data_IF_488187379189
#
_entry.id   IF_488187379189
#
_cell.length_a   1.000
_cell.length_b   1.000
_cell.length_c   1.000
_cell.angle_alpha   90.00
_cell.angle_beta   90.00
_cell.angle_gamma   90.00
#
_symmetry.space_group_name_H-M   'P 1'
#
loop_
_entity.id
_entity.type
_entity.pdbx_description
1 polymer ?
#
# COMPACT_ATOMS: atom_id res chain seq x y z
N UNK A 1 3.16 53.93 51.97
CA UNK A 1 3.73 52.93 50.79
C UNK A 1 3.48 51.29 51.25
N UNK A 2 2.66 50.99 51.99
CA UNK A 2 2.77 49.64 52.74
C UNK A 2 1.95 48.70 51.76
N UNK A 3 0.61 49.10 51.49
CA UNK A 3 -0.63 48.28 50.54
C UNK A 3 -0.21 48.05 49.01
N UNK A 4 0.76 48.67 48.59
CA UNK A 4 1.16 47.95 47.26
C UNK A 4 2.03 46.66 47.33
N UNK A 5 2.78 46.56 48.24
CA UNK A 5 3.51 45.14 48.29
C UNK A 5 2.87 43.80 48.45
N UNK A 6 1.34 44.22 49.21
CA UNK A 6 0.79 43.02 49.58
C UNK A 6 -0.32 42.47 48.10
N UNK A 7 -0.52 43.48 47.56
CA UNK A 7 -1.30 43.50 46.22
C UNK A 7 -0.45 42.75 45.41
N UNK A 8 0.49 43.13 45.00
CA UNK A 8 1.84 42.31 44.17
C UNK A 8 2.00 41.03 44.47
N UNK A 9 2.11 40.59 45.85
CA UNK A 9 1.92 39.26 46.39
C UNK A 9 1.12 38.65 46.14
N UNK A 10 -0.36 38.87 46.38
CA UNK A 10 -1.82 38.26 46.34
C UNK A 10 -1.40 38.20 44.60
N UNK A 11 -1.39 39.13 43.90
CA UNK A 11 -1.54 39.01 42.20
C UNK A 11 -0.65 37.74 41.66
N UNK A 12 0.46 37.92 42.22
CA UNK A 12 1.81 36.96 41.46
C UNK A 12 1.31 35.37 42.40
N UNK A 13 0.36 35.06 43.55
CA UNK A 13 0.03 33.93 43.95
C UNK A 13 -0.86 33.41 43.41
N UNK A 14 -2.00 34.32 42.81
CA UNK A 14 -3.01 34.12 41.98
C UNK A 14 -2.91 34.08 40.62
N UNK A 15 -1.77 34.20 40.12
CA UNK A 15 -0.87 34.07 38.65
C UNK A 15 -0.31 32.53 38.53
N UNK A 16 0.46 31.97 39.65
CA UNK A 16 0.66 30.99 40.24
C UNK A 16 -0.41 30.27 40.22
N UNK A 17 -1.28 30.16 41.15
CA UNK A 17 -2.58 28.89 41.13
C UNK A 17 -3.27 28.81 39.64
N UNK A 18 -3.25 29.83 38.92
CA UNK A 18 -4.11 29.82 37.84
C UNK A 18 -3.73 29.20 36.60
N UNK A 19 -2.13 29.37 36.74
CA UNK A 19 -0.70 28.89 35.77
C UNK A 19 -0.91 26.83 36.37
N UNK A 20 -0.56 26.87 37.70
CA UNK A 20 -0.90 25.08 37.88
C UNK A 20 -2.21 24.83 37.38
N UNK A 21 -3.01 25.59 37.81
CA UNK A 21 -4.90 24.68 37.14
C UNK A 21 -4.64 24.27 35.44
N UNK A 22 -3.99 25.00 34.75
CA UNK A 22 -4.17 25.18 33.77
C UNK A 22 -3.07 24.11 33.13
N UNK A 23 -2.38 24.04 33.95
CA UNK A 23 -1.15 23.14 33.41
C UNK A 23 -1.65 21.34 33.89
N UNK A 24 -2.14 21.40 35.18
CA UNK A 24 -3.01 20.08 35.48
C UNK A 24 -3.79 19.76 35.25
N UNK A 25 -5.25 20.57 34.37
CA UNK A 25 -5.64 20.25 33.41
C UNK A 25 -5.34 19.94 32.37
N UNK A 26 -4.43 20.65 31.86
CA UNK A 26 -3.79 20.26 30.55
C UNK A 26 -2.93 19.00 30.00
N UNK A 27 -2.53 18.62 31.46
CA UNK A 27 -2.12 17.36 31.51
C UNK A 27 -2.77 16.00 31.60
N UNK A 28 -3.76 16.61 32.50
CA UNK A 28 -5.37 15.43 33.08
C UNK A 28 -5.83 15.12 31.43
N UNK A 29 -5.93 16.21 30.33
CA UNK A 29 -6.91 16.67 29.26
C UNK A 29 -5.67 15.44 28.33
N UNK A 30 -4.49 15.57 28.40
CA UNK A 30 -3.75 14.67 27.35
C UNK A 30 -3.81 13.13 28.01
N UNK A 31 -3.72 12.75 29.38
CA UNK A 31 -3.81 11.45 29.54
C UNK A 31 -5.36 11.03 29.61
N UNK A 32 -6.48 11.29 29.29
CA UNK A 32 -7.75 11.23 29.05
C UNK A 32 -7.78 11.08 27.93
N UNK A 33 -7.07 12.36 26.88
CA UNK A 33 -6.83 11.81 25.64
C UNK A 33 -6.07 10.58 24.87
N UNK A 34 -5.23 10.05 25.52
CA UNK A 34 -3.93 9.22 25.58
C UNK A 34 -5.27 8.06 25.96
N UNK A 35 -5.63 7.58 26.47
CA UNK A 35 -6.47 6.91 26.86
C UNK A 35 -7.71 6.53 26.52
N UNK A 36 -8.72 7.68 25.77
CA UNK A 36 -9.53 7.65 24.53
C UNK A 36 -8.99 7.22 23.14
N UNK A 37 -8.12 7.60 23.05
CA UNK A 37 -6.85 6.56 21.61
C UNK A 37 -7.09 5.21 21.95
N UNK A 38 -6.22 5.16 22.96
CA UNK A 38 -6.02 3.88 23.35
C UNK A 38 -7.49 2.65 23.18
N UNK A 39 -8.33 3.58 23.86
CA UNK A 39 -9.46 2.24 23.79
C UNK A 39 -10.65 2.49 22.83
N UNK A 40 -10.58 3.71 21.94
CA UNK A 40 -11.15 3.80 20.51
C UNK A 40 -10.34 2.95 19.30
N UNK A 41 -8.89 3.07 19.66
CA UNK A 41 -8.24 2.96 18.41
C UNK A 41 -8.71 1.69 16.70
N UNK A 42 -9.70 0.83 17.42
CA UNK A 42 -10.34 0.15 16.47
C UNK A 42 -11.26 0.99 15.15
N UNK A 43 -11.55 1.95 15.94
CA UNK A 43 -12.86 3.04 15.38
C UNK A 43 -11.65 4.38 15.05
N UNK A 44 -10.55 4.57 15.13
CA UNK A 44 -10.03 5.92 14.58
C UNK A 44 -9.37 5.63 13.47
N UNK A 45 -9.40 4.53 12.37
CA UNK A 45 -9.03 4.11 11.09
C UNK A 45 -10.28 4.48 10.33
N UNK A 46 -11.63 3.76 10.85
CA UNK A 46 -12.32 3.91 9.50
C UNK A 46 -12.78 5.60 9.54
N UNK A 47 -12.77 5.98 10.70
CA UNK A 47 -13.05 8.11 10.93
C UNK A 47 -11.94 8.46 9.79
N UNK A 48 -10.63 8.14 9.98
CA UNK A 48 -9.87 9.03 9.76
C UNK A 48 -10.00 8.99 8.09
N UNK A 49 -9.93 7.04 7.60
CA UNK A 49 -10.54 7.36 6.27
C UNK A 49 -11.69 8.05 5.41
N UNK A 50 -12.74 7.97 6.64
CA UNK A 50 -13.63 8.37 6.24
C UNK A 50 -13.60 10.04 5.59
N UNK A 51 -12.78 10.80 6.62
CA UNK A 51 -12.79 11.82 7.10
C UNK A 51 -11.76 12.61 5.76
N UNK A 52 -10.73 11.60 5.42
CA UNK A 52 -9.58 12.24 4.30
C UNK A 52 -10.18 11.70 3.10
N UNK A 53 -11.35 10.99 2.58
CA UNK A 53 -12.08 10.70 1.61
C UNK A 53 -12.66 12.15 1.65
N UNK A 54 -13.32 12.55 2.61
CA UNK A 54 -14.03 13.66 2.33
C UNK A 54 -13.93 14.81 2.09
N UNK A 55 -12.39 15.01 2.67
CA UNK A 55 -11.71 16.01 2.40
C UNK A 55 -11.44 16.18 0.48
N UNK A 56 -10.65 15.18 0.32
CA UNK A 56 -9.78 14.44 -0.96
C UNK A 56 -10.79 15.44 -1.84
N UNK A 57 -12.51 14.55 -1.47
CA UNK A 57 -13.38 15.28 -2.48
C UNK A 57 -14.15 15.90 -2.47
N UNK A 58 -13.33 17.35 -1.53
CA UNK A 58 -13.94 18.54 -1.68
C UNK A 58 -13.86 19.39 -3.04
N UNK A 59 -12.68 19.60 -3.64
CA UNK A 59 -12.65 20.08 -4.97
C UNK A 59 -13.60 19.61 -6.06
N UNK A 60 -13.96 18.44 -6.22
CA UNK A 60 -15.21 17.48 -7.04
C UNK A 60 -15.71 17.94 -6.58
N UNK A 61 -16.65 17.71 -5.37
CA UNK A 61 -18.00 18.55 -5.01
C UNK A 61 -18.02 19.68 -5.31
N UNK A 62 -16.96 20.86 -5.40
CA UNK A 62 -17.02 22.47 -5.19
C UNK A 62 -17.24 22.79 -6.90
N UNK A 63 -16.62 22.10 -7.83
CA UNK A 63 -16.43 22.23 -9.00
C UNK A 63 -17.59 21.36 -9.91
N UNK A 64 -18.56 20.36 -9.29
CA UNK A 64 -19.84 20.04 -9.21
C UNK A 64 -20.83 20.57 -8.63
N UNK A 65 -20.91 21.59 -8.70
CA UNK A 65 -21.72 22.94 -7.76
C UNK A 65 -22.92 23.31 -8.79
N UNK A 66 -23.90 22.00 -8.87
CA UNK A 66 -24.87 21.94 -9.85
C UNK A 66 -26.18 22.44 -9.08
N UNK A 67 -26.51 24.27 -10.16
CA UNK A 67 -27.15 25.17 -9.14
C UNK A 67 -29.01 24.62 -8.68
N UNK A 68 -28.92 23.66 -9.69
CA UNK A 68 -30.37 23.13 -9.37
C UNK A 68 -30.85 22.01 -8.34
N UNK A 69 -29.64 21.46 -7.78
CA UNK A 69 -29.27 20.14 -7.35
C UNK A 69 -29.37 20.76 -5.13
N UNK A 70 -29.69 20.18 -4.67
CA UNK A 70 -29.59 20.43 -2.90
C UNK A 70 -28.07 19.93 -2.68
N UNK A 71 -27.49 20.38 -1.74
CA UNK A 71 -26.11 20.34 -0.84
C UNK A 71 -26.18 19.15 -0.74
N UNK A 72 -27.11 18.09 -0.12
CA UNK A 72 -27.28 17.00 0.64
C UNK A 72 -27.12 16.21 -0.88
N UNK A 73 -27.53 16.41 -1.46
CA UNK A 73 -27.88 15.09 -2.96
C UNK A 73 -26.65 15.29 -3.22
N UNK A 74 -25.73 16.47 -3.64
CA UNK A 74 -24.41 16.48 -4.50
C UNK A 74 -23.58 15.68 -3.57
N UNK A 75 -23.04 16.04 -2.35
CA UNK A 75 -22.40 14.97 -1.41
C UNK A 75 -23.06 13.54 -2.03
N UNK A 76 -24.24 13.22 -1.83
CA UNK A 76 -24.58 11.59 -2.06
C UNK A 76 -24.35 11.35 -3.27
N UNK A 77 -24.56 12.14 -4.55
CA UNK A 77 -23.64 11.54 -5.74
C UNK A 77 -22.07 11.88 -5.34
N UNK A 78 -21.78 12.11 -5.35
CA UNK A 78 -20.07 12.02 -5.06
C UNK A 78 -20.02 10.92 -4.42
N UNK A 79 -20.29 10.69 -3.43
CA UNK A 79 -20.19 9.14 -2.69
C UNK A 79 -20.46 8.03 -3.76
N UNK A 80 -21.58 8.32 -4.26
CA UNK A 80 -22.28 7.41 -5.11
C UNK A 80 -21.22 7.01 -6.00
N UNK A 81 -20.80 7.58 -6.83
CA UNK A 81 -19.67 8.22 -8.00
C UNK A 81 -18.66 7.44 -7.68
N UNK A 82 -17.98 7.85 -6.38
CA UNK A 82 -16.89 7.07 -5.64
C UNK A 82 -17.24 5.54 -5.30
N UNK A 83 -17.96 5.23 -4.88
CA UNK A 83 -18.51 4.20 -4.51
C UNK A 83 -18.62 2.77 -5.82
N UNK A 84 -19.18 3.52 -6.97
CA UNK A 84 -19.10 3.35 -8.27
C UNK A 84 -17.92 2.99 -9.12
N UNK A 85 -16.45 4.09 -8.90
CA UNK A 85 -15.41 3.45 -9.07
C UNK A 85 -15.16 2.62 -8.52
N UNK A 86 -15.17 2.90 -7.02
CA UNK A 86 -14.07 1.28 -6.13
C UNK A 86 -15.28 0.06 -6.59
N UNK A 87 -16.21 0.44 -6.63
CA UNK A 87 -16.75 -1.25 -7.27
C UNK A 87 -15.88 -1.61 -8.62
N UNK A 88 -16.19 -0.89 -9.99
CA UNK A 88 -15.40 -1.08 -11.10
C UNK A 88 -14.47 -1.80 -10.97
N UNK A 89 -13.48 -0.93 -10.01
CA UNK A 89 -11.89 -1.17 -9.72
C UNK A 89 -12.00 -2.18 -8.83
N UNK A 90 -12.50 -2.49 -7.59
CA UNK A 90 -12.55 -4.38 -7.36
C UNK A 90 -13.12 -5.35 -8.61
N UNK A 91 -13.90 -4.91 -9.18
CA UNK A 91 -14.25 -6.09 -9.64
C UNK A 91 -13.44 -6.47 -10.98
N UNK A 92 -12.95 -5.14 -11.85
CA UNK A 92 -11.56 -5.44 -12.53
C UNK A 92 -10.20 -6.02 -11.99
N UNK A 93 -10.43 -5.74 -10.92
CA UNK A 93 -9.32 -6.31 -9.69
C UNK A 93 -9.06 -7.77 -9.87
N UNK A 94 -10.65 -7.99 -9.16
CA UNK A 94 -10.87 -9.41 -8.62
C UNK A 94 -10.62 -10.62 -9.65
N UNK A 95 -10.71 -10.13 -10.76
CA UNK A 95 -10.59 -10.98 -12.14
C UNK A 95 -9.38 -10.96 -12.43
N UNK A 96 -8.07 -10.55 -11.83
CA UNK A 96 -6.92 -10.69 -11.98
C UNK A 96 -6.56 -11.35 -11.49
N UNK A 97 -6.95 -11.43 -9.57
CA UNK A 97 -6.51 -12.46 -7.97
C UNK A 97 -6.42 -13.79 -8.80
N UNK A 98 -5.42 -13.92 -8.57
CA UNK A 98 -5.49 -15.53 -9.17
C UNK A 98 -5.66 -16.72 -7.82
N UNK A 99 -6.76 -17.92 -8.72
CA UNK A 99 -7.78 -18.60 -7.74
C UNK A 99 -6.86 -19.60 -7.04
N UNK A 100 -7.18 -20.51 -5.67
CA UNK A 100 -5.69 -20.98 -5.44
C UNK A 100 -5.50 -22.14 -6.07
N UNK A 101 -5.71 -22.72 -7.56
CA UNK A 101 -5.23 -23.51 -8.78
C UNK A 101 -4.19 -22.71 -9.46
N UNK A 102 -4.54 -21.01 -9.49
CA UNK A 102 -3.86 -20.29 -10.59
C UNK A 102 -2.71 -19.76 -9.76
N UNK A 103 -2.84 -20.12 -8.11
CA UNK A 103 -1.72 -19.72 -7.29
C UNK A 103 -0.87 -21.29 -7.15
N UNK A 104 -1.28 -22.08 -7.19
CA UNK A 104 -0.19 -23.54 -7.55
C UNK A 104 0.25 -23.27 -8.26
N UNK A 105 -0.71 -23.25 -9.22
CA UNK A 105 0.60 -23.30 -10.93
C UNK A 105 1.29 -22.24 -11.00
N UNK A 106 0.84 -21.09 -10.35
CA UNK A 106 2.04 -20.06 -10.87
C UNK A 106 3.33 -20.23 -9.27
N UNK A 107 3.74 -20.96 -8.39
CA UNK A 107 4.34 -21.56 -7.46
C UNK A 107 5.26 -22.41 -8.35
N UNK A 108 4.59 -23.54 -8.75
CA UNK A 108 5.36 -24.62 -9.77
C UNK A 108 5.79 -23.49 -11.24
N UNK A 109 5.61 -23.30 -11.32
CA UNK A 109 6.04 -22.65 -13.30
C UNK A 109 7.17 -21.51 -12.55
N UNK A 110 6.94 -20.99 -11.64
CA UNK A 110 7.83 -19.70 -11.16
C UNK A 110 9.37 -20.52 -10.82
N UNK A 111 8.81 -21.65 -9.88
CA UNK A 111 10.11 -22.75 -9.20
C UNK A 111 10.75 -23.23 -10.38
N UNK A 112 9.99 -23.27 -11.36
CA UNK A 112 10.47 -24.45 -12.63
C UNK A 112 11.44 -22.98 -13.56
N UNK A 113 10.77 -22.06 -13.62
CA UNK A 113 11.60 -21.20 -14.63
C UNK A 113 12.74 -20.17 -14.12
N UNK A 114 12.67 -20.46 -12.14
CA UNK A 114 13.85 -19.87 -11.59
C UNK A 114 15.00 -20.49 -11.81
N UNK A 115 14.78 -22.27 -11.36
CA UNK A 115 15.71 -23.15 -11.68
C UNK A 115 16.43 -22.99 -13.44
N UNK A 116 15.22 -23.18 -14.14
CA UNK A 116 16.04 -22.90 -15.33
C UNK A 116 16.70 -21.96 -15.88
N UNK A 117 16.48 -20.91 -15.45
CA UNK A 117 17.48 -19.48 -16.01
C UNK A 117 18.84 -19.59 -14.66
N UNK A 118 18.67 -20.07 -13.23
CA UNK A 118 19.91 -20.62 -12.30
C UNK A 118 20.97 -21.44 -13.36
N UNK A 119 19.93 -22.70 -13.56
CA UNK A 119 20.96 -23.69 -14.40
C UNK A 119 21.57 -23.01 -15.95
N UNK A 120 20.83 -22.02 -16.48
CA UNK A 120 21.13 -21.23 -17.69
C UNK A 120 22.91 -20.30 -17.44
N UNK A 121 22.69 -20.18 -15.89
CA UNK A 121 23.97 -19.13 -15.72
C UNK A 121 25.13 -20.24 -14.49
N UNK A 122 25.15 -21.02 -14.86
CA UNK A 122 26.02 -21.86 -13.51
C UNK A 122 26.21 -23.02 -14.84
N UNK A 123 25.44 -23.25 -16.00
CA UNK A 123 26.02 -24.00 -17.03
C UNK A 123 27.59 -24.10 -17.75
N UNK A 124 28.33 -24.99 -17.30
CA UNK A 124 29.70 -24.61 -17.92
C UNK A 124 29.75 -24.40 -19.14
N UNK A 125 30.42 -23.50 -19.17
CA UNK A 125 30.99 -22.93 -20.53
C UNK A 125 31.71 -23.92 -21.37
N UNK A 126 31.88 -24.15 -22.73
CA UNK A 126 31.87 -24.85 -23.65
C UNK A 126 33.51 -25.21 -23.68
N UNK A 127 34.21 -26.14 -23.36
CA UNK A 127 35.78 -26.94 -23.45
C UNK A 127 36.74 -25.69 -23.48
N UNK A 128 37.41 -24.64 -22.86
CA UNK A 128 38.58 -23.95 -22.70
C UNK A 128 38.56 -22.35 -22.10
N UNK A 129 37.09 -22.12 -21.37
CA UNK A 129 37.05 -21.01 -21.40
C UNK A 129 36.40 -20.97 -19.54
N UNK A 130 37.53 -20.80 -18.54
CA UNK A 130 37.83 -20.70 -16.75
C UNK A 130 36.76 -19.74 -17.09
N UNK A 131 35.45 -19.58 -16.10
CA UNK A 131 34.56 -18.51 -16.13
C UNK A 131 34.94 -17.76 -14.52
N UNK A 132 35.72 -17.11 -14.77
CA UNK A 132 36.04 -16.33 -13.13
C UNK A 132 34.86 -16.40 -12.00
N UNK A 133 33.85 -16.09 -12.83
CA UNK A 133 32.53 -15.33 -12.51
C UNK A 133 31.89 -16.35 -11.51
N UNK A 134 31.75 -17.68 -12.30
CA UNK A 134 30.85 -19.00 -12.34
C UNK A 134 31.05 -19.02 -10.43
N UNK A 135 31.70 -19.44 -9.98
CA UNK A 135 32.47 -19.63 -8.62
C UNK A 135 31.92 -18.90 -7.61
N UNK A 136 31.77 -16.96 -8.03
CA UNK A 136 30.77 -16.10 -7.15
C UNK A 136 29.37 -16.68 -7.55
N UNK A 137 28.94 -16.50 -8.62
CA UNK A 137 27.29 -16.86 -8.44
C UNK A 137 26.71 -18.00 -7.44
N UNK A 138 27.50 -19.02 -7.98
CA UNK A 138 27.27 -20.48 -6.83
C UNK A 138 27.61 -20.11 -5.43
N UNK A 139 28.84 -19.02 -5.34
CA UNK A 139 28.44 -18.31 -3.59
C UNK A 139 27.20 -17.71 -3.19
N UNK A 140 27.19 -16.81 -3.99
CA UNK A 140 26.03 -16.12 -3.56
C UNK A 140 24.71 -16.03 -4.17
N UNK A 141 24.62 -16.68 -5.05
CA UNK A 141 23.18 -16.91 -5.79
C UNK A 141 22.65 -18.77 -5.16
N UNK A 142 23.24 -19.32 -5.22
CA UNK A 142 22.99 -20.82 -4.63
C UNK A 142 21.92 -20.92 -3.56
N UNK A 143 22.35 -20.23 -2.11
CA UNK A 143 21.68 -19.95 -0.81
C UNK A 143 20.84 -19.03 -1.73
N UNK A 144 20.56 -18.07 -2.20
CA UNK A 144 18.96 -17.72 -2.29
C UNK A 144 18.09 -17.99 -3.30
N UNK A 145 18.87 -19.07 -3.90
CA UNK A 145 17.78 -20.44 -4.33
C UNK A 145 17.16 -21.02 -3.65
N UNK A 146 18.20 -21.62 -2.60
CA UNK A 146 17.53 -22.59 -1.87
C UNK A 146 16.38 -22.22 -0.90
N UNK A 147 16.45 -20.70 -0.47
CA UNK A 147 15.63 -20.34 -0.22
C UNK A 147 14.12 -19.57 -0.70
N UNK A 148 14.56 -19.38 -2.22
CA UNK A 148 13.29 -19.43 -2.99
C UNK A 148 12.76 -20.53 -2.82
N UNK A 149 13.10 -21.77 -3.60
CA UNK A 149 13.02 -23.29 -3.48
C UNK A 149 12.14 -23.29 -2.10
N UNK A 150 12.27 -23.32 -1.26
CA UNK A 150 12.27 -23.38 0.12
C UNK A 150 10.71 -22.74 0.32
N UNK A 151 10.62 -21.29 -0.40
CA UNK A 151 9.48 -20.28 -0.22
C UNK A 151 8.74 -20.94 -1.18
N UNK A 152 8.68 -21.42 -2.15
CA UNK A 152 7.59 -21.80 -3.34
C UNK A 152 7.36 -23.56 -3.09
N UNK A 153 8.24 -23.80 -2.33
CA UNK A 153 7.55 -25.53 -1.79
C UNK A 153 5.67 -25.95 -1.58
N UNK A 154 5.13 -26.64 -1.67
CA UNK A 154 3.88 -27.15 -1.63
C UNK A 154 3.88 -27.86 -0.47
N UNK A 155 2.74 -27.75 0.55
CA UNK A 155 2.54 -27.80 1.33
C UNK A 155 2.02 -29.47 1.05
N UNK A 156 1.73 -30.39 2.24
CA UNK A 156 1.12 -31.97 1.68
C UNK A 156 -0.80 -31.55 1.24
N UNK A 157 -1.33 -30.80 1.70
CA UNK A 157 -2.38 -30.37 0.98
C UNK A 157 -2.82 -29.52 -0.50
N UNK A 158 -1.71 -28.65 -0.36
CA UNK A 158 -1.45 -28.10 -1.33
C UNK A 158 -0.86 -28.94 -2.70
N UNK A 159 -0.19 -29.87 -2.73
CA UNK A 159 0.06 -30.84 -3.22
C UNK A 159 -0.31 -32.11 -3.89
N UNK A 160 -1.95 -32.44 -3.22
CA UNK A 160 -2.63 -33.09 -3.59
C UNK A 160 -3.97 -32.52 -4.36
N UNK A 161 -4.18 -30.90 -3.82
CA UNK A 161 -5.12 -30.43 -4.82
C UNK A 161 -4.40 -29.96 -6.09
N UNK A 162 -3.13 -28.84 -6.06
CA UNK A 162 -2.26 -29.32 -7.44
C UNK A 162 -2.70 -30.44 -8.36
N UNK A 163 -1.88 -31.06 -7.77
CA UNK A 163 -1.51 -33.04 -9.07
C UNK A 163 -3.67 -33.03 -9.36
N UNK A 164 -4.33 -32.47 -8.59
CA UNK A 164 -5.68 -32.56 -8.72
C UNK A 164 -6.04 -31.35 -9.80
N UNK A 165 -5.58 -30.69 -10.06
CA UNK A 165 -5.61 -29.24 -10.66
C UNK A 165 -4.93 -29.64 -11.92
N UNK A 166 -3.98 -30.88 -12.11
CA UNK A 166 -3.37 -30.91 -12.67
C UNK A 166 -3.83 -31.56 -14.26
N UNK A 167 -4.61 -32.42 -13.57
CA UNK A 167 -5.47 -33.49 -14.42
C UNK A 167 -6.69 -32.54 -15.41
N UNK A 168 -7.00 -31.30 -14.98
CA UNK A 168 -8.21 -30.78 -15.96
C UNK A 168 -9.26 -30.54 -15.51
N UNK A 169 -9.18 -30.84 -13.29
CA UNK A 169 -10.22 -30.53 -12.41
C UNK A 169 -11.39 -29.06 -12.87
N UNK A 170 -12.72 -29.68 -13.05
CA UNK A 170 -13.77 -28.61 -13.08
C UNK A 170 -13.71 -27.37 -14.73
N UNK A 171 -13.24 -28.87 -15.28
CA UNK A 171 -13.40 -27.71 -16.85
C UNK A 171 -12.49 -26.63 -17.29
N UNK A 172 -11.21 -26.66 -16.33
CA UNK A 172 -10.41 -25.50 -16.46
C UNK A 172 -9.13 -26.21 -17.45
N UNK A 173 -8.53 -26.04 -18.30
CA UNK A 173 -7.51 -26.71 -19.74
C UNK A 173 -6.38 -27.31 -18.52
N UNK A 174 -5.77 -27.95 -18.72
CA UNK A 174 -4.72 -29.05 -18.07
C UNK A 174 -3.47 -28.24 -17.95
N UNK A 175 -2.36 -28.51 -16.82
CA UNK A 175 -1.23 -27.68 -16.42
C UNK A 175 -0.44 -28.78 -17.51
N UNK A 176 0.36 -27.76 -18.37
CA UNK A 176 1.62 -28.24 -18.94
C UNK A 176 2.19 -29.19 -18.78
N UNK A 177 2.66 -30.60 -19.06
CA UNK A 177 3.09 -31.52 -18.89
C UNK A 177 4.70 -31.17 -18.44
N UNK A 178 5.74 -30.49 -19.03
CA UNK A 178 6.77 -30.09 -18.11
C UNK A 178 6.23 -29.43 -16.81
N UNK A 179 5.71 -29.07 -16.78
CA UNK A 179 5.77 -28.49 -15.47
C UNK A 179 5.26 -29.27 -14.02
N UNK A 180 4.34 -30.20 -14.41
CA UNK A 180 3.56 -31.37 -13.60
C UNK A 180 4.78 -32.47 -13.83
N UNK A 181 5.44 -32.47 -14.45
CA UNK A 181 6.78 -33.62 -14.74
C UNK A 181 8.20 -33.02 -13.97
N UNK A 182 8.32 -31.61 -13.86
CA UNK A 182 8.83 -31.05 -12.81
C UNK A 182 8.89 -31.38 -11.83
N UNK A 183 7.19 -30.80 -10.95
CA UNK A 183 6.95 -31.17 -9.73
C UNK A 183 7.05 -32.62 -9.54
N UNK A 184 6.47 -33.81 -10.59
CA UNK A 184 6.54 -34.98 -9.94
C UNK A 184 8.17 -35.04 -9.64
N UNK A 185 9.12 -34.91 -10.10
CA UNK A 185 10.27 -35.53 -10.51
C UNK A 185 11.36 -34.63 -8.80
N UNK A 186 10.23 -33.50 -8.44
CA UNK A 186 11.30 -32.83 -7.35
C UNK A 186 10.07 -33.40 -6.31
N UNK A 187 9.69 -34.27 -6.12
CA UNK A 187 8.92 -34.11 -4.81
C UNK A 187 9.62 -35.27 -3.56
N UNK A 188 10.47 -36.09 -4.28
CA UNK A 188 11.22 -36.80 -3.47
C UNK A 188 12.76 -36.63 -2.97
N UNK A 189 13.28 -35.52 -3.70
CA UNK A 189 14.86 -35.29 -4.25
C UNK A 189 15.01 -33.93 -3.04
N UNK A 190 15.92 -34.15 -2.72
CA UNK A 190 16.60 -32.93 -1.30
C UNK A 190 17.33 -32.35 -2.53
N UNK A 191 18.08 -32.56 -3.82
CA UNK A 191 18.28 -31.66 -4.59
C UNK A 191 17.50 -31.36 -5.61
N UNK A 192 17.64 -30.28 -6.69
CA UNK A 192 16.61 -29.71 -7.16
C UNK A 192 17.21 -30.12 -8.67
N UNK A 193 16.05 -31.50 -9.42
CA UNK A 193 16.46 -31.80 -10.48
C UNK A 193 15.74 -31.18 -12.11
N UNK A 194 15.97 -30.47 -12.65
CA UNK A 194 15.65 -30.12 -13.93
C UNK A 194 15.80 -31.82 -14.66
N UNK A 195 14.49 -31.84 -15.04
CA UNK A 195 15.03 -33.19 -15.81
C UNK A 195 15.06 -33.06 -17.79
N UNK A 196 15.89 -33.64 -17.84
CA UNK A 196 16.77 -32.99 -19.17
C UNK A 196 15.71 -33.47 -20.50
N UNK A 197 14.06 -34.09 -19.86
CA UNK A 197 13.15 -35.11 -21.15
C UNK A 197 11.99 -34.72 -20.06
N UNK A 198 10.80 -33.95 -20.42
CA UNK A 198 9.67 -33.99 -19.89
C UNK A 198 9.09 -35.76 -19.83
N UNK A 199 8.31 -36.67 -18.96
CA UNK A 199 8.21 -37.51 -18.75
C UNK A 199 6.93 -37.85 -19.42
N UNK A 200 6.96 -38.69 -20.48
CA UNK A 200 5.96 -38.84 -21.57
C UNK A 200 4.70 -39.29 -20.83
N UNK A 201 3.79 -38.72 -21.33
CA UNK A 201 2.11 -38.18 -20.29
C UNK A 201 1.81 -39.97 -19.98
N UNK A 202 1.73 -39.78 -18.51
CA UNK A 202 1.07 -41.09 -17.91
C UNK A 202 -0.55 -40.67 -18.33
N UNK A 203 -1.61 -41.58 -18.33
CA UNK A 203 -3.07 -41.29 -17.93
C UNK A 203 -3.07 -41.02 -16.64
N UNK A 204 -4.47 -39.91 -16.87
CA UNK A 204 -4.59 -39.26 -15.24
C UNK A 204 -5.23 -40.74 -14.39
N UNK A 205 -5.52 -40.61 -13.84
CA UNK A 205 -5.69 -41.70 -12.35
C UNK A 205 -7.39 -41.76 -12.42
N UNK A 206 -7.64 -42.62 -13.27
CA UNK A 206 -9.46 -43.14 -12.61
C UNK A 206 -9.11 -44.37 -11.60
N UNK A 207 -9.76 -43.97 -10.25
CA UNK A 207 -9.78 -44.48 -9.46
C UNK A 207 -10.53 -43.35 -8.19
N UNK A 208 -11.99 -44.18 -7.55
CA UNK A 208 -12.52 -43.58 -6.26
C UNK A 208 -11.62 -42.93 -5.66
N UNK A 209 -11.50 -41.54 -5.24
CA UNK A 209 -10.83 -40.79 -4.09
C UNK A 209 -11.68 -41.03 -2.93
N UNK A 210 -11.12 -42.15 -1.77
CA UNK A 210 -11.52 -42.25 -0.07
C UNK A 210 -11.91 -40.79 -0.30
N UNK A 211 -13.17 -40.82 0.57
CA UNK A 211 -13.40 -39.82 1.68
C UNK A 211 -12.28 -39.40 2.59
N UNK A 212 -11.56 -38.08 2.97
CA UNK A 212 -11.06 -37.61 3.70
C UNK A 212 -11.56 -37.83 4.77
N UNK A 213 -11.62 -37.80 6.13
CA UNK A 213 -11.91 -37.52 7.64
C UNK A 213 -11.85 -36.44 8.02
N UNK A 214 -12.89 -35.87 8.12
CA UNK A 214 -12.71 -34.46 8.77
C UNK A 214 -12.25 -34.11 9.88
N UNK A 215 -11.10 -33.24 9.84
CA UNK A 215 -10.52 -32.88 11.22
C UNK A 215 -11.02 -31.04 11.64
N UNK A 216 -10.53 -30.78 12.93
CA UNK A 216 -11.73 -29.85 13.36
C UNK A 216 -12.05 -28.40 12.50
N UNK A 217 -12.14 -27.44 12.23
CA UNK A 217 -12.36 -25.97 12.19
C UNK A 217 -11.58 -25.57 12.64
N UNK A 218 -10.76 -24.83 11.76
CA UNK A 218 -9.89 -23.80 11.84
C UNK A 218 -10.27 -22.50 12.86
N UNK A 219 -9.47 -22.46 13.92
CA UNK A 219 -9.95 -21.29 15.31
C UNK A 219 -9.96 -20.31 14.70
N UNK A 220 -11.37 -19.83 14.49
CA UNK A 220 -12.28 -18.65 15.02
C UNK A 220 -11.07 -17.62 14.50
N UNK A 221 -10.98 -17.26 13.37
CA UNK A 221 -10.42 -15.95 12.95
C UNK A 221 -11.85 -15.00 11.98
N UNK A 222 -12.94 -16.12 12.40
CA UNK A 222 -14.30 -15.13 11.86
C UNK A 222 -15.00 -14.07 12.84
N UNK A 223 -14.75 -14.40 13.86
CA UNK A 223 -15.06 -13.33 14.76
C UNK A 223 -14.81 -11.78 15.53
N UNK A 224 -13.39 -11.91 14.87
CA UNK A 224 -12.49 -10.89 14.64
C UNK A 224 -12.87 -9.69 13.37
N UNK A 225 -13.22 -10.88 12.07
CA UNK A 225 -13.66 -10.23 10.92
C UNK A 225 -14.81 -9.90 10.41
N UNK A 226 -15.69 -10.22 11.53
CA UNK A 226 -17.24 -9.49 11.64
C UNK A 226 -17.11 -8.19 12.72
N UNK A 227 -16.40 -8.23 13.41
CA UNK A 227 -15.89 -7.06 14.55
C UNK A 227 -15.40 -5.81 13.59
N UNK A 228 -14.01 -6.70 12.90
CA UNK A 228 -13.75 -5.52 11.81
C UNK A 228 -14.37 -4.90 11.02
N UNK A 229 -15.38 -5.42 10.60
CA UNK A 229 -16.05 -5.49 9.20
C UNK A 229 -16.84 -4.47 9.95
N UNK A 230 -17.76 -4.78 10.50
CA UNK A 230 -18.90 -3.62 11.56
C UNK A 230 -18.30 -2.29 11.69
N UNK A 231 -16.97 -1.91 11.68
CA UNK A 231 -16.39 -0.39 11.80
C UNK A 231 -16.41 -0.21 10.78
N UNK A 232 -16.29 -0.59 9.42
CA UNK A 232 -15.82 0.04 8.38
C UNK A 232 -16.68 0.90 7.99
N UNK A 233 -18.14 0.16 8.49
CA UNK A 233 -19.46 1.26 8.09
C UNK A 233 -19.13 2.51 8.53
N UNK A 234 -18.37 2.87 9.39
CA UNK A 234 -17.97 4.15 9.86
C UNK A 234 -17.65 5.08 8.84
N UNK A 235 -16.66 4.58 8.22
CA UNK A 235 -15.85 5.44 6.97
C UNK A 235 -16.65 6.37 5.81
N UNK A 236 -17.54 5.10 5.09
CA UNK A 236 -18.82 6.10 4.55
C UNK A 236 -20.47 7.07 5.31
N UNK A 237 -20.24 6.49 6.29
CA UNK A 237 -20.85 7.37 7.51
C UNK A 237 -19.99 9.21 7.95
N UNK A 238 -19.16 9.12 8.56
CA UNK A 238 -18.17 9.79 8.41
C UNK A 238 -17.82 10.41 7.04
N UNK A 239 -18.03 10.17 5.91
CA UNK A 239 -17.82 11.14 4.65
C UNK A 239 -19.10 11.68 4.82
N UNK A 240 -20.13 11.44 5.11
CA UNK A 240 -21.07 11.45 4.39
C UNK A 240 -21.53 13.00 5.15
N UNK A 241 -21.56 12.67 6.85
CA UNK A 241 -21.56 13.52 7.92
C UNK A 241 -20.79 14.67 7.52
N UNK A 242 -19.39 14.62 7.22
CA UNK A 242 -18.48 15.29 7.23
C UNK A 242 -18.94 16.70 5.57
N UNK A 243 -19.08 15.65 4.50
CA UNK A 243 -19.44 16.16 3.34
C UNK A 243 -21.19 17.11 3.88
N UNK A 244 -21.48 16.47 4.19
CA UNK A 244 -23.20 17.54 4.40
C UNK A 244 -22.51 18.68 5.48
N UNK A 245 -21.52 19.00 6.56
CA UNK A 245 -21.11 19.83 7.31
C UNK A 245 -20.68 21.04 6.01
N UNK A 246 -21.65 22.32 6.24
CA UNK A 246 -21.10 22.83 6.23
C UNK A 246 -20.28 24.35 6.62
N UNK A 247 -19.29 23.37 7.26
CA UNK A 247 -18.40 24.28 8.33
C UNK A 247 -18.67 24.65 9.57
N UNK A 248 -20.16 23.91 10.04
CA UNK A 248 -20.20 24.09 11.63
C UNK A 248 -19.24 23.61 12.37
N UNK A 249 -18.67 22.36 12.23
CA UNK A 249 -17.79 22.01 12.55
C UNK A 249 -16.74 22.85 12.61
N UNK A 250 -15.91 23.45 11.91
CA UNK A 250 -14.83 24.30 12.38
C UNK A 250 -15.03 25.23 13.26
N UNK A 251 -16.65 26.27 13.14
CA UNK A 251 -17.00 26.95 13.61
C UNK A 251 -16.84 26.64 14.91
N UNK A 252 -17.32 25.96 15.58
CA UNK A 252 -17.59 25.33 16.81
C UNK A 252 -15.96 25.10 17.30
N UNK A 253 -14.67 24.50 16.94
CA UNK A 253 -14.02 24.52 16.76
C UNK A 253 -12.74 25.87 17.05
N UNK A 254 -13.04 26.70 16.22
CA UNK A 254 -12.97 28.17 16.64
C UNK A 254 -13.67 29.24 17.53
N UNK A 255 -14.98 28.72 17.42
CA UNK A 255 -15.96 29.16 18.74
C UNK A 255 -14.65 29.06 20.31
N UNK A 256 -14.11 28.11 20.56
CA UNK A 256 -13.46 27.43 21.60
C UNK A 256 -12.09 28.35 21.88
N UNK A 257 -11.78 28.99 21.05
CA UNK A 257 -10.32 29.27 21.29
C UNK A 257 -10.79 30.93 21.75
N UNK A 258 -9.90 31.75 23.15
CA UNK A 258 -10.08 32.67 23.31
C UNK A 258 -9.77 34.08 21.86
N UNK A 259 -10.51 34.68 22.40
CA UNK A 259 -10.56 36.13 21.52
C UNK A 259 -8.80 36.59 20.90
N UNK A 260 -8.41 36.24 22.23
CA UNK A 260 -6.72 36.74 22.12
C UNK A 260 -5.84 36.19 21.43
N UNK A 261 -6.31 34.56 20.68
CA UNK A 261 -5.62 33.61 19.90
C UNK A 261 -6.25 33.39 18.50
N UNK A 262 -7.64 34.04 18.37
CA UNK A 262 -8.21 33.90 17.17
C UNK A 262 -7.38 34.03 15.89
N UNK A 263 -6.91 35.36 15.64
CA UNK A 263 -6.04 35.39 14.53
C UNK A 263 -4.78 34.12 14.08
N UNK A 264 -3.94 34.12 15.54
CA UNK A 264 -3.27 32.58 15.20
C UNK A 264 -4.25 31.65 15.02
N UNK A 265 -5.23 31.21 15.34
CA UNK A 265 -5.69 29.71 15.04
C UNK A 265 -6.11 30.06 13.84
N UNK A 266 -6.50 30.31 13.15
CA UNK A 266 -7.45 30.56 11.85
C UNK A 266 -6.24 30.96 10.74
N UNK A 267 -5.19 31.62 11.29
CA UNK A 267 -3.87 31.48 10.67
C UNK A 267 -3.30 29.68 10.67
N UNK A 268 -2.97 29.40 11.58
CA UNK A 268 -2.44 27.60 11.54
C UNK A 268 -3.75 26.79 11.17
N UNK A 269 -5.17 27.03 11.04
CA UNK A 269 -5.89 26.61 10.52
C UNK A 269 -5.83 26.07 9.26
N UNK A 270 -5.92 27.60 8.21
CA UNK A 270 -5.87 27.66 7.17
C UNK A 270 -4.73 26.81 6.29
N UNK A 271 -3.59 26.85 6.74
CA UNK A 271 -2.39 26.95 6.16
C UNK A 271 -2.02 24.77 6.72
N UNK A 272 -2.69 24.75 7.59
CA UNK A 272 -3.23 22.80 7.74
C UNK A 272 -4.26 22.54 6.60
N UNK A 273 -5.16 22.89 6.45
CA UNK A 273 -6.28 22.62 5.54
C UNK A 273 -5.16 22.75 3.75
N UNK A 274 -4.41 23.54 3.65
CA UNK A 274 -3.39 24.24 2.53
C UNK A 274 -2.95 22.75 2.37
N UNK A 275 -1.85 22.52 3.64
CA UNK A 275 -1.05 21.38 3.44
C UNK A 275 -1.24 20.24 3.69
N UNK A 276 -1.96 19.80 4.08
CA UNK A 276 -3.06 18.32 3.92
C UNK A 276 -3.89 18.32 2.22
N UNK A 277 -4.42 19.25 2.05
CA UNK A 277 -4.96 19.62 0.66
C UNK A 277 -3.83 19.25 -0.64
N UNK A 278 -3.15 20.45 -0.52
CA UNK A 278 -1.60 19.99 -1.43
C UNK A 278 -0.59 18.67 -1.72
N UNK A 279 -0.66 18.19 0.02
CA UNK A 279 -0.16 16.36 -0.05
C UNK A 279 -1.22 15.87 -0.56
N UNK A 280 -2.55 15.79 -0.42
CA UNK A 280 -3.53 14.41 -0.81
C UNK A 280 -3.24 14.82 -2.02
N UNK A 281 -3.78 15.83 -2.84
CA UNK A 281 -3.69 16.01 -4.48
C UNK A 281 -2.39 15.99 -4.94
N UNK A 282 -1.30 16.26 -4.62
CA UNK A 282 -0.24 15.46 -4.95
C UNK A 282 -0.03 14.09 -5.02
N UNK A 283 -0.12 13.40 -3.69
CA UNK A 283 0.10 12.08 -4.25
C UNK A 283 -1.05 11.16 -4.54
N UNK A 284 -2.27 11.77 -5.15
CA UNK A 284 -3.63 11.10 -5.84
C UNK A 284 -2.77 11.25 -7.35
N UNK A 285 -2.08 12.72 -8.04
CA UNK A 285 -1.23 13.01 -9.45
C UNK A 285 0.14 12.07 -9.07
N UNK A 286 0.52 11.48 -8.34
CA UNK A 286 2.09 10.97 -8.27
C UNK A 286 1.29 9.36 -8.87
N UNK A 287 0.40 8.55 -7.77
CA UNK A 287 -0.10 7.58 -7.94
C UNK A 287 -0.45 7.09 -9.43
N UNK A 288 -1.47 7.95 -9.77
CA UNK A 288 -2.11 8.32 -11.15
C UNK A 288 -0.56 8.04 -12.12
N UNK A 289 0.09 9.33 -12.17
CA UNK A 289 1.45 9.31 -13.32
C UNK A 289 2.44 7.79 -13.26
N UNK A 290 2.56 7.39 -11.79
CA UNK A 290 3.37 5.94 -11.51
C UNK A 290 2.21 4.64 -12.01
N UNK A 291 1.00 4.74 -11.53
CA UNK A 291 0.76 3.39 -12.48
C UNK A 291 0.29 4.02 -14.05
N UNK A 292 0.04 4.86 -14.28
CA UNK A 292 0.12 5.09 -16.06
C UNK A 292 1.21 4.76 -16.72
N UNK A 293 2.80 5.03 -16.01
CA UNK A 293 3.73 4.75 -16.93
C UNK A 293 4.35 3.33 -16.48
N UNK A 294 3.44 2.51 -15.26
CA UNK A 294 4.00 1.23 -15.67
C UNK A 294 2.94 0.22 -16.28
N UNK A 295 2.06 1.17 -16.44
CA UNK A 295 0.40 0.39 -17.66
C UNK A 295 1.23 0.45 -18.71
N UNK A 296 1.71 1.32 -19.14
CA UNK A 296 1.66 1.87 -20.61
C UNK A 296 3.51 1.09 -20.98
N UNK A 297 4.44 1.02 -20.09
CA UNK A 297 5.73 0.47 -20.11
C UNK A 297 5.44 -0.92 -20.07
N UNK A 298 4.93 -1.53 -19.44
CA UNK A 298 4.58 -2.98 -19.64
C UNK A 298 3.73 -3.69 -20.48
N UNK A 299 2.61 -2.77 -21.31
CA UNK A 299 2.37 -3.29 -22.43
C UNK A 299 3.08 -3.29 -23.75
N UNK A 300 4.35 -1.81 -23.45
CA UNK A 300 5.44 -1.78 -24.45
C UNK A 300 6.26 -2.94 -24.45
N UNK A 301 6.30 -3.21 -23.41
CA UNK A 301 6.91 -5.04 -23.24
C UNK A 301 5.97 -5.69 -24.14
N UNK A 302 4.97 -6.07 -24.69
CA UNK A 302 4.34 -6.90 -24.78
C UNK A 302 3.57 -7.73 -23.72
N UNK A 303 2.90 -7.23 -22.10
CA UNK A 303 2.38 -7.56 -21.47
C UNK A 303 0.93 -7.21 -21.50
N UNK A 304 0.27 -8.69 -21.82
CA UNK A 304 -1.40 -8.27 -22.09
C UNK A 304 -1.86 -6.82 -20.84
N UNK A 305 -2.71 -6.14 -22.05
CA UNK A 305 -3.31 -4.79 -20.94
C UNK A 305 -3.86 -5.38 -19.95
N UNK A 306 -5.15 -5.96 -19.54
CA UNK A 306 -5.49 -6.14 -18.48
C UNK A 306 -4.36 -6.67 -17.45
N UNK A 307 -3.37 -7.50 -17.62
CA UNK A 307 -2.50 -7.54 -16.48
C UNK A 307 -1.23 -6.24 -16.21
N UNK A 308 -1.37 -5.38 -16.73
CA UNK A 308 -0.29 -4.15 -17.08
C UNK A 308 -0.88 -3.23 -16.30
N UNK A 309 -2.26 -3.17 -16.97
CA UNK A 309 -3.85 -2.51 -16.27
C UNK A 309 -3.56 -2.59 -14.46
N UNK A 310 -3.87 -4.28 -14.34
CA UNK A 310 -3.55 -4.44 -13.00
C UNK A 310 -2.53 -4.28 -12.07
N UNK A 311 -1.11 -4.23 -12.41
CA UNK A 311 0.26 -4.11 -12.24
C UNK A 311 0.49 -2.38 -11.75
N UNK A 312 0.11 -1.61 -12.70
CA UNK A 312 0.48 -0.43 -12.33
C UNK A 312 -0.59 0.39 -11.40
N UNK A 313 -2.41 -0.06 -11.96
CA UNK A 313 -3.38 0.58 -10.58
C UNK A 313 -2.52 -0.23 -9.30
N UNK A 314 -2.19 -1.26 -9.34
CA UNK A 314 -2.07 -1.35 -7.85
C UNK A 314 -0.60 -1.20 -7.35
N UNK A 315 0.11 -0.78 -8.04
CA UNK A 315 1.45 -0.10 -8.10
C UNK A 315 1.44 1.37 -7.85
N UNK A 316 0.56 1.78 -8.37
CA UNK A 316 0.25 3.35 -8.88
C UNK A 316 -0.51 3.50 -7.25
N UNK A 317 -1.55 3.15 -6.68
CA UNK A 317 -2.39 2.89 -5.06
C UNK A 317 -1.62 2.67 -4.20
N UNK A 318 -0.29 2.03 -4.60
CA UNK A 318 0.41 1.55 -3.53
C UNK A 318 1.64 2.75 -3.51
N UNK A 319 1.54 3.30 -4.32
CA UNK A 319 2.89 4.06 -4.11
C UNK A 319 2.87 5.83 -3.15
N UNK A 320 1.09 5.53 -2.68
CA UNK A 320 0.85 6.67 -1.57
C UNK A 320 2.38 6.23 -0.75
N UNK A 321 2.49 5.28 -0.66
CA UNK A 321 3.10 5.08 0.67
C UNK A 321 4.84 4.90 -0.25
N UNK A 322 5.79 5.91 0.29
CA UNK A 322 7.10 5.71 -0.36
C UNK A 322 7.69 4.14 -0.78
N UNK A 323 8.32 4.20 -1.71
CA UNK A 323 8.88 3.06 -2.30
C UNK A 323 8.18 1.61 -2.63
N UNK A 324 7.12 1.72 -1.76
CA UNK A 324 5.87 0.95 -1.88
C UNK A 324 5.17 -0.02 -3.39
N UNK A 325 5.01 1.24 -4.31
CA UNK A 325 4.16 1.29 -5.44
C UNK A 325 4.97 0.33 -5.97
N UNK A 326 6.54 0.80 -6.73
CA UNK A 326 7.45 0.27 -7.26
C UNK A 326 7.86 -1.23 -6.82
N UNK A 327 8.38 -1.27 -5.47
CA UNK A 327 8.92 -2.64 -4.71
C UNK A 327 7.61 -3.62 -5.59
N UNK A 328 6.32 -3.25 -5.22
CA UNK A 328 5.20 -3.94 -5.46
C UNK A 328 5.19 -4.37 -7.18
N UNK A 329 5.37 -3.02 -7.99
CA UNK A 329 5.62 -3.52 -9.49
C UNK A 329 6.43 -4.43 -9.59
N UNK A 330 8.17 -4.54 -9.03
CA UNK A 330 8.80 -5.74 -9.43
C UNK A 330 8.61 -6.75 -8.96
N UNK A 331 7.91 -7.36 -7.73
CA UNK A 331 7.63 -8.30 -7.19
C UNK A 331 6.61 -9.02 -8.09
N UNK A 332 5.00 -8.25 -8.79
CA UNK A 332 4.32 -8.53 -9.19
C UNK A 332 5.14 -9.08 -10.80
N UNK A 333 5.09 -7.78 -11.61
CA UNK A 333 5.85 -7.26 -12.97
C UNK A 333 7.18 -8.71 -13.05
N UNK A 334 8.09 -8.65 -12.27
CA UNK A 334 8.56 -9.67 -12.70
C UNK A 334 8.32 -11.20 -12.44
N UNK A 335 7.80 -11.36 -11.31
CA UNK A 335 6.91 -12.61 -11.22
C UNK A 335 5.91 -13.00 -12.53
N UNK A 336 5.53 -12.42 -12.95
CA UNK A 336 4.82 -12.46 -14.56
C UNK A 336 6.14 -12.36 -15.91
N UNK A 337 7.05 -11.94 -15.78
CA UNK A 337 7.81 -11.73 -16.74
C UNK A 337 8.43 -13.23 -16.98
N UNK A 338 8.83 -13.95 -15.64
CA UNK A 338 9.48 -14.92 -15.86
C UNK A 338 8.54 -16.37 -15.86
N UNK A 339 6.92 -16.05 -15.80
CA UNK A 339 6.65 -17.38 -16.24
C UNK A 339 5.94 -16.97 -17.43
N UNK A 340 5.76 -16.35 -17.89
CA UNK A 340 5.03 -15.64 -19.17
C UNK A 340 5.95 -16.38 -20.39
N UNK A 341 5.11 -16.95 -21.53
CA UNK A 341 5.56 -17.74 -22.34
C UNK A 341 4.92 -17.07 -23.80
N UNK A 342 5.84 -16.68 -24.92
CA UNK A 342 5.23 -16.45 -26.45
C UNK A 342 4.88 -14.53 -26.43
N UNK A 343 5.46 -14.07 -25.27
CA UNK A 343 5.39 -12.87 -25.12
C UNK A 343 6.08 -12.02 -26.39
N UNK A 344 5.45 -11.22 -27.15
CA UNK A 344 5.95 -10.56 -28.37
C UNK A 344 5.90 -8.64 -27.79
N UNK A 345 7.32 -8.38 -27.81
CA UNK A 345 7.51 -7.23 -27.37
C UNK A 345 6.67 -6.21 -28.48
N UNK A 346 6.02 -4.83 -27.91
CA UNK A 346 6.12 -3.93 -29.50
C UNK A 346 7.39 -3.30 -29.78
N UNK A 347 7.70 -2.93 -28.64
CA UNK A 347 9.39 -2.37 -29.28
C UNK A 347 9.89 -3.40 -29.88
N UNK A 348 10.60 -3.03 -31.45
CA UNK A 348 11.57 -3.22 -32.00
C UNK A 348 12.93 -4.19 -31.97
N UNK A 349 13.38 -4.87 -32.17
CA UNK A 349 14.59 -5.65 -31.43
C UNK A 349 14.80 -5.69 -30.18
N UNK A 350 13.61 -5.75 -29.38
CA UNK A 350 13.83 -6.80 -27.50
C UNK A 350 13.82 -8.32 -28.15
N UNK A 351 14.45 -9.09 -27.34
CA UNK A 351 14.74 -9.96 -27.73
C UNK A 351 13.45 -10.80 -26.51
N UNK A 352 12.35 -11.66 -27.04
CA UNK A 352 11.53 -12.17 -25.91
C UNK A 352 12.21 -13.01 -24.94
N UNK A 353 13.14 -13.42 -25.02
CA UNK A 353 13.76 -14.56 -23.83
C UNK A 353 14.73 -13.33 -22.56
N UNK A 354 14.74 -12.33 -22.65
CA UNK A 354 15.29 -11.17 -21.76
C UNK A 354 13.88 -10.31 -21.09
N UNK A 355 12.88 -10.70 -21.46
CA UNK A 355 11.96 -9.91 -20.75
C UNK A 355 11.95 -9.46 -19.01
N UNK A 356 12.19 -10.50 -18.47
CA UNK A 356 12.32 -10.08 -16.85
C UNK A 356 13.58 -9.20 -16.65
N UNK A 357 14.70 -8.89 -17.88
CA UNK A 357 15.52 -7.81 -17.36
C UNK A 357 15.13 -6.75 -17.92
N UNK A 358 14.13 -7.24 -19.27
CA UNK A 358 13.26 -5.59 -19.62
C UNK A 358 12.52 -4.85 -18.69
N UNK A 359 11.93 -5.93 -17.96
CA UNK A 359 11.22 -5.21 -17.07
C UNK A 359 11.67 -4.75 -15.44
N UNK A 360 12.43 -5.14 -14.87
CA UNK A 360 13.49 -4.56 -14.38
C UNK A 360 14.06 -3.05 -14.46
N UNK A 361 14.61 -2.93 -15.46
CA UNK A 361 15.01 -1.54 -16.19
C UNK A 361 13.85 -1.12 -16.67
N UNK A 362 12.38 -1.35 -16.72
CA UNK A 362 11.35 -0.14 -16.90
C UNK A 362 11.16 -0.43 -15.33
N UNK A 363 11.29 -0.77 -14.11
CA UNK A 363 11.29 -0.58 -12.93
C UNK A 363 11.38 0.66 -12.18
N UNK A 364 13.00 0.15 -12.65
CA UNK A 364 14.21 1.46 -12.17
C UNK A 364 14.25 2.78 -12.84
N UNK A 365 13.50 2.58 -14.01
CA UNK A 365 12.95 3.65 -14.59
C UNK A 365 11.94 3.78 -14.43
N UNK A 366 10.82 3.39 -13.72
CA UNK A 366 10.08 4.31 -13.05
C UNK A 366 9.97 5.02 -11.46
N UNK A 367 11.04 4.32 -11.11
CA UNK A 367 11.24 5.01 -10.18
C UNK A 367 12.36 5.63 -9.71
N UNK A 368 13.35 6.15 -11.16
CA UNK A 368 13.91 6.90 -11.18
C UNK A 368 13.12 8.38 -11.35
N UNK A 369 12.29 8.42 -12.22
CA UNK A 369 10.93 9.17 -12.71
C UNK A 369 10.40 9.54 -11.55
N UNK A 370 10.01 8.46 -10.71
CA UNK A 370 8.89 9.01 -9.49
C UNK A 370 10.06 9.99 -8.46
N UNK A 371 11.50 9.57 -7.91
CA UNK A 371 12.17 10.45 -7.32
C UNK A 371 12.58 11.92 -7.87
N UNK A 372 12.73 11.99 -9.66
CA UNK A 372 13.24 12.79 -9.95
C UNK A 372 12.52 13.87 -10.47
N UNK A 373 11.48 13.44 -10.79
CA UNK A 373 10.44 13.78 -11.52
C UNK A 373 8.88 13.98 -10.92
N UNK A 374 8.35 13.05 -10.43
CA UNK A 374 6.67 13.30 -10.22
C UNK A 374 6.88 13.54 -8.53
N UNK A 375 7.60 13.18 -7.68
CA UNK A 375 7.80 13.74 -6.20
C UNK A 375 7.89 15.59 -6.47
N UNK A 376 9.40 15.62 -7.04
CA UNK A 376 9.14 17.32 -7.43
C UNK A 376 8.11 18.13 -7.98
N UNK A 377 7.79 17.55 -9.34
CA UNK A 377 6.55 18.22 -9.44
C UNK A 377 5.30 18.34 -8.69
N UNK A 378 4.94 17.55 -8.51
CA UNK A 378 4.00 17.26 -8.24
C UNK A 378 3.50 17.27 -6.35
N UNK A 379 4.38 16.99 -5.42
CA UNK A 379 4.64 17.81 -4.13
C UNK A 379 5.19 18.68 -3.84
N UNK A 380 6.33 19.09 -4.32
CA UNK A 380 7.12 20.36 -4.82
C UNK A 380 7.37 20.99 -3.14
N UNK A 381 7.51 22.12 -2.74
CA UNK A 381 7.63 22.64 -1.33
C UNK A 381 6.79 22.11 -0.17
N UNK A 382 5.37 21.47 -0.68
CA UNK A 382 4.36 21.20 0.08
C UNK A 382 5.01 20.15 1.34
N UNK A 383 5.93 19.17 0.94
CA UNK A 383 6.60 18.31 2.05
C UNK A 383 7.96 18.48 1.85
N UNK A 384 8.56 19.97 2.23
CA UNK A 384 10.21 20.27 2.70
C UNK A 384 10.34 19.14 3.94
N UNK A 385 10.47 18.23 3.72
CA UNK A 385 10.55 17.06 4.99
C UNK A 385 12.07 16.47 4.85
N UNK A 386 12.94 16.87 6.08
CA UNK A 386 14.45 15.60 5.89
C UNK A 386 13.61 14.08 5.45
N UNK A 387 14.65 13.96 4.65
CA UNK A 387 14.18 11.76 4.39
C UNK A 387 14.33 11.38 5.46
N UNK A 388 15.63 11.44 6.19
CA UNK A 388 15.62 11.05 7.82
C UNK A 388 14.26 10.89 8.56
N UNK A 389 13.34 11.94 8.44
CA UNK A 389 12.17 11.92 9.50
C UNK A 389 11.06 11.33 8.82
N UNK A 390 10.91 11.54 7.10
CA UNK A 390 9.89 10.14 7.04
C UNK A 390 10.40 8.66 7.00
N UNK A 391 11.29 8.37 6.56
CA UNK A 391 11.52 6.84 6.97
C UNK A 391 11.52 6.45 8.70
N UNK A 392 11.56 7.25 9.53
CA UNK A 392 11.38 7.54 10.89
C UNK A 392 10.11 7.27 11.21
N UNK A 393 9.08 8.22 10.21
CA UNK A 393 7.89 8.71 10.81
C UNK A 393 6.88 6.53 10.22
N UNK A 394 7.39 6.38 9.05
CA UNK A 394 6.83 5.48 7.69
C UNK A 394 7.15 4.47 8.79
N UNK A 395 8.20 3.72 9.95
CA UNK A 395 8.52 2.86 10.63
C UNK A 395 8.01 3.22 12.24
N UNK A 396 8.02 4.04 12.66
CA UNK A 396 7.09 4.83 13.94
C UNK A 396 5.58 4.27 13.14
N UNK A 397 4.97 4.77 12.24
CA UNK A 397 3.60 4.34 12.29
C UNK A 397 3.52 3.18 12.02
N UNK A 398 4.31 2.10 11.01
CA UNK A 398 4.19 0.95 11.14
C UNK A 398 3.73 0.09 11.94
N UNK A 399 4.34 0.55 12.82
CA UNK A 399 4.75 -0.51 14.73
C UNK A 399 2.82 -0.05 15.38
N UNK A 400 2.39 1.25 15.25
CA UNK A 400 1.48 1.71 15.99
C UNK A 400 -0.03 0.89 14.95
N UNK A 401 0.29 1.11 13.80
CA UNK A 401 -1.25 1.15 13.24
C UNK A 401 -1.16 0.10 11.74
N UNK A 402 -0.07 -0.49 11.61
CA UNK A 402 0.67 -1.31 10.25
C UNK A 402 0.54 -0.85 9.25
N UNK A 403 -0.04 -1.09 7.82
CA UNK A 403 0.01 -0.55 6.86
C UNK A 403 -0.85 0.89 6.95
N UNK A 404 -1.55 0.76 7.70
CA UNK A 404 -2.56 2.21 7.70
C UNK A 404 -1.05 3.01 8.53
N UNK A 405 -0.85 2.74 9.40
CA UNK A 405 -0.31 3.95 10.00
C UNK A 405 1.18 4.34 8.82
N UNK A 406 1.62 3.35 8.07
CA UNK A 406 2.51 3.81 6.79
C UNK A 406 1.87 4.62 5.74
N UNK A 407 0.64 4.50 5.64
CA UNK A 407 0.20 5.26 4.49
C UNK A 407 -0.10 6.62 4.96
N UNK A 408 -0.67 6.95 6.60
CA UNK A 408 -0.49 8.30 7.26
C UNK A 408 0.57 9.24 7.51
N UNK A 409 1.86 8.18 8.07
CA UNK A 409 3.07 8.79 8.30
C UNK A 409 3.40 10.30 7.80
N UNK A 410 3.28 9.90 6.23
CA UNK A 410 4.04 11.52 5.84
C UNK A 410 2.61 12.63 5.94
N UNK A 411 1.33 12.37 5.88
CA UNK A 411 -0.03 13.71 6.16
C UNK A 411 0.57 13.99 7.63
N UNK A 412 0.47 12.86 8.71
CA UNK A 412 0.97 13.13 9.96
C UNK A 412 1.91 14.04 10.09
N UNK A 413 3.13 13.76 9.67
CA UNK A 413 4.63 14.73 9.47
C UNK A 413 4.15 15.94 8.92
N UNK A 414 3.39 16.06 7.75
CA UNK A 414 3.37 17.68 7.35
C UNK A 414 2.44 18.00 7.83
N UNK A 415 1.50 17.80 8.61
CA UNK A 415 0.68 18.36 9.98
C UNK A 415 1.43 18.79 10.56
N UNK A 416 1.91 18.37 11.11
CA UNK A 416 3.08 18.53 13.08
C UNK A 416 3.86 19.57 12.07
N UNK A 417 4.43 19.18 11.46
CA UNK A 417 5.76 20.30 11.21
C UNK A 417 4.69 21.38 10.47
N UNK A 418 3.85 21.45 9.74
CA UNK A 418 3.41 23.12 9.33
C UNK A 418 2.41 23.64 10.94
N UNK A 419 2.28 23.18 12.17
CA UNK A 419 1.52 23.82 12.69
C UNK A 419 2.57 24.21 13.58
N UNK A 420 3.58 23.42 14.06
CA UNK A 420 4.68 23.99 14.92
C UNK A 420 5.27 25.36 14.16
N UNK A 421 5.55 24.89 12.54
CA UNK A 421 6.01 25.70 12.37
C UNK A 421 5.27 27.18 12.17
N UNK A 422 4.40 26.78 11.84
CA UNK A 422 3.41 28.14 11.98
C UNK A 422 2.87 28.86 13.19
N UNK A 423 3.33 27.70 14.15
CA UNK A 423 2.28 28.46 15.63
C UNK A 423 3.58 29.41 15.60
N UNK A 424 4.58 28.75 15.69
CA UNK A 424 6.18 29.59 16.43
C UNK A 424 6.42 30.97 15.54
N UNK A 425 5.96 30.74 14.41
CA UNK A 425 6.33 31.90 13.67
C UNK A 425 5.02 33.34 13.97
N UNK A 426 3.83 32.78 14.13
CA UNK A 426 3.14 33.54 14.51
C UNK A 426 3.14 34.12 15.86
N UNK A 427 3.63 33.19 16.83
CA UNK A 427 3.92 33.78 18.12
C UNK A 427 4.99 34.64 18.23
N UNK A 428 5.94 34.35 17.33
CA UNK A 428 7.09 35.82 17.56
C UNK A 428 6.43 36.89 16.10
N UNK A 429 5.53 36.67 15.61
CA UNK A 429 5.16 37.74 15.13
C UNK A 429 4.10 38.85 15.74
N UNK A 430 3.11 38.21 16.69
CA UNK A 430 2.71 38.85 17.58
C UNK A 430 3.49 39.33 19.26
N UNK A 431 4.41 38.74 19.03
CA UNK A 431 5.51 38.91 19.81
C UNK A 431 4.64 38.39 21.95
N UNK A 432 4.17 37.63 21.21
CA UNK A 432 3.64 36.86 22.38
C UNK A 432 4.71 35.88 23.28
N UNK A 433 6.27 35.50 22.30
CA UNK A 433 7.43 35.35 22.91
C UNK A 433 8.32 35.78 22.32
#
# INVERSE_FOLDING_TARGET
MSNGRDFEATERDRKGRRKVFYLTFAALALIVGAFLIWKLRGLILPIIVGALLAFLFRPVKERFKIRWLPHELQVLCSFAVIGLVLFFAYNTFRKHIPDEEQKLEFKVRLKYKLNEKYRQLVAKPPEGKSNAVLPLIEKELGPVMDKINQALELNREERNLFLKYAAGYNGKPPVQSKFVGYFRANQNTREYVIPEKAPAGGPPPTGPVAAASAQPPAATEGASLENKLSAWILAPLIFVFLGFDNGQIWRFFISLVPNRYFELSLTVLDRLDDAIGNYLRGTLTECFLVGMTLTLGLTLLGIPLGIAVAIGVVSGLLNAIPFLGTAIALVIGLGYALIAENIRPLIPGLNPNDLALYVVILIIITHVLDDLVFQPFVLGSAVNVHPLVVVIAIIGGSLIMGLWGMLFAIPTVVVVKTAVATFFRELKDYRII
#
